data_IF_101625674070
#
_entry.id   IF_101625674070
#
_cell.length_a   1.000
_cell.length_b   1.000
_cell.length_c   1.000
_cell.angle_alpha   90.00
_cell.angle_beta   90.00
_cell.angle_gamma   90.00
#
_symmetry.space_group_name_H-M   'P 1'
#
loop_
_entity.id
_entity.type
_entity.pdbx_description
1 polymer ?
#
# COMPACT_ATOMS: atom_id res chain seq x y z
N UNK A 1 -7.32 27.46 -48.43
CA UNK A 1 -7.62 27.46 -46.67
C UNK A 1 -7.10 26.28 -46.45
N UNK A 2 -5.99 26.70 -45.33
CA UNK A 2 -5.09 25.20 -44.77
C UNK A 2 -6.24 25.12 -43.52
N UNK A 3 -6.27 24.29 -43.23
CA UNK A 3 -7.55 24.06 -42.27
C UNK A 3 -6.38 24.04 -40.93
N UNK A 4 -6.29 25.01 -40.09
CA UNK A 4 -5.66 24.91 -38.79
C UNK A 4 -6.31 23.48 -38.06
N UNK A 5 -4.79 22.95 -38.30
CA UNK A 5 -4.81 21.56 -36.90
C UNK A 5 -4.59 22.62 -35.63
N UNK A 6 -6.02 22.48 -35.38
CA UNK A 6 -6.25 23.03 -33.60
C UNK A 6 -4.80 22.31 -33.19
N UNK A 7 -5.32 20.88 -33.14
CA UNK A 7 -4.36 19.80 -32.12
C UNK A 7 -2.87 19.43 -32.94
N UNK A 8 -2.09 20.10 -32.16
CA UNK A 8 -0.57 19.83 -32.95
C UNK A 8 -0.21 19.33 -31.72
N UNK A 9 0.86 18.27 -31.84
CA UNK A 9 1.78 17.62 -30.94
C UNK A 9 2.05 18.16 -29.29
N UNK A 10 2.39 19.87 -29.89
CA UNK A 10 2.62 20.74 -28.60
C UNK A 10 1.45 20.81 -27.56
N UNK A 11 0.36 20.93 -28.04
CA UNK A 11 -0.92 20.82 -27.21
C UNK A 11 -1.40 19.75 -27.18
N UNK A 12 -0.94 18.65 -27.41
CA UNK A 12 -1.22 17.14 -27.20
C UNK A 12 0.07 16.89 -25.49
N UNK A 13 1.31 17.20 -25.86
CA UNK A 13 2.35 17.68 -24.44
C UNK A 13 1.34 18.06 -23.40
N UNK A 14 0.93 19.18 -23.75
CA UNK A 14 0.24 20.11 -22.61
C UNK A 14 -0.75 19.61 -21.74
N UNK A 15 -1.36 18.46 -22.86
CA UNK A 15 -2.59 17.57 -22.10
C UNK A 15 -1.47 16.55 -21.32
N UNK A 16 -0.80 16.34 -21.54
CA UNK A 16 0.37 15.00 -20.82
C UNK A 16 0.58 15.42 -19.61
N UNK A 17 1.65 16.79 -19.86
CA UNK A 17 1.69 17.66 -18.56
C UNK A 17 0.81 17.80 -17.77
N UNK A 18 -0.07 18.47 -17.99
CA UNK A 18 -1.59 18.64 -16.53
C UNK A 18 -1.59 17.05 -16.46
N UNK A 19 -2.23 16.26 -17.03
CA UNK A 19 -2.11 14.78 -16.55
C UNK A 19 -1.12 14.28 -15.43
N UNK A 20 0.15 14.46 -15.78
CA UNK A 20 1.25 14.49 -14.91
C UNK A 20 1.17 14.80 -13.75
N UNK A 21 1.08 16.18 -13.50
CA UNK A 21 0.93 17.10 -12.69
C UNK A 21 -0.19 16.62 -11.53
N UNK A 22 -1.40 16.34 -12.05
CA UNK A 22 -2.92 16.18 -12.03
C UNK A 22 -2.17 14.52 -10.94
N UNK A 23 -1.60 13.53 -12.02
CA UNK A 23 -1.49 11.89 -11.15
C UNK A 23 -0.65 12.48 -10.27
N UNK A 24 0.18 13.11 -10.04
CA UNK A 24 1.23 12.94 -8.90
C UNK A 24 0.67 13.84 -7.69
N UNK A 25 -0.21 14.82 -7.79
CA UNK A 25 -1.25 15.45 -7.26
C UNK A 25 -1.59 14.51 -6.22
N UNK A 26 -2.28 14.02 -7.11
CA UNK A 26 -3.15 12.49 -6.53
C UNK A 26 -2.29 11.67 -5.41
N UNK A 27 -1.02 11.17 -5.82
CA UNK A 27 -0.52 10.47 -5.09
C UNK A 27 0.14 11.17 -4.11
N UNK A 28 0.63 12.27 -4.01
CA UNK A 28 1.07 13.04 -3.07
C UNK A 28 0.26 13.30 -2.10
N UNK A 29 -1.23 13.39 -1.92
CA UNK A 29 -2.33 13.78 -1.62
C UNK A 29 -2.76 12.87 -1.13
N UNK A 30 -2.68 11.51 -1.38
CA UNK A 30 -3.89 10.57 -1.27
C UNK A 30 -2.98 8.92 -0.64
N UNK A 31 -1.94 8.98 -1.49
CA UNK A 31 -0.88 8.01 -1.23
C UNK A 31 0.26 8.28 -0.39
N UNK A 32 0.56 9.06 0.28
CA UNK A 32 1.45 9.29 1.21
C UNK A 32 1.09 9.14 2.94
N UNK A 33 1.70 7.86 3.14
CA UNK A 33 1.76 7.55 5.04
C UNK A 33 2.21 8.43 5.29
N UNK A 34 1.08 9.20 7.01
CA UNK A 34 2.09 10.11 7.02
C UNK A 34 3.16 9.38 8.14
N UNK A 35 4.44 10.12 8.22
CA UNK A 35 5.85 9.57 8.36
C UNK A 35 5.80 10.07 9.85
N UNK A 36 4.60 10.31 10.66
CA UNK A 36 4.30 10.88 11.79
C UNK A 36 4.23 10.05 13.14
N UNK A 37 3.92 8.48 12.83
CA UNK A 37 4.09 7.03 13.54
C UNK A 37 4.85 6.21 13.07
N UNK A 38 5.92 6.54 14.18
CA UNK A 38 7.36 5.79 14.70
C UNK A 38 7.45 4.55 15.08
N UNK A 39 6.47 4.12 14.10
CA UNK A 39 6.27 2.51 13.89
C UNK A 39 7.11 2.00 12.65
N UNK A 40 8.29 0.94 12.90
CA UNK A 40 9.10 0.39 11.98
C UNK A 40 7.97 -0.48 11.11
N UNK A 41 6.88 0.02 10.33
CA UNK A 41 6.09 -0.79 9.31
C UNK A 41 6.93 -0.39 7.75
N UNK A 42 7.33 -1.79 7.12
CA UNK A 42 7.83 -1.45 6.05
C UNK A 42 6.50 -0.38 5.26
N UNK A 43 6.56 0.92 4.57
CA UNK A 43 6.10 0.95 3.37
C UNK A 43 5.41 -0.24 2.39
N UNK A 44 4.17 -0.20 2.07
CA UNK A 44 3.91 -0.95 1.29
C UNK A 44 4.83 -0.94 -0.41
N UNK A 45 5.50 -2.17 -0.31
CA UNK A 45 6.13 -1.63 -2.02
C UNK A 45 5.07 -0.64 -3.05
N UNK A 46 5.67 0.08 -3.63
CA UNK A 46 4.92 1.08 -4.83
C UNK A 46 5.46 -0.32 -6.05
N UNK A 47 4.45 -0.47 -7.06
CA UNK A 47 4.34 -1.24 -7.70
C UNK A 47 5.44 -0.64 -8.97
N UNK A 48 5.86 -1.36 -9.77
CA UNK A 48 7.17 -1.21 -10.59
C UNK A 48 6.99 0.23 -11.70
N UNK A 49 5.67 -0.56 -12.19
CA UNK A 49 5.04 0.60 -12.96
C UNK A 49 4.74 1.90 -12.46
N UNK A 50 4.10 2.05 -11.53
CA UNK A 50 3.96 3.06 -10.67
C UNK A 50 5.10 4.04 -9.93
N UNK A 51 5.83 3.09 -9.41
CA UNK A 51 7.41 4.10 -9.62
C UNK A 51 8.07 4.34 -10.88
N UNK A 52 7.89 4.04 -11.74
CA UNK A 52 8.56 4.32 -13.49
C UNK A 52 7.47 5.25 -13.53
N UNK A 53 6.18 5.61 -13.51
CA UNK A 53 5.14 7.03 -13.78
C UNK A 53 5.36 7.73 -12.86
N UNK A 54 6.05 7.75 -11.72
CA UNK A 54 6.53 8.48 -11.05
C UNK A 54 7.54 9.22 -11.17
N UNK A 55 8.53 8.29 -11.57
CA UNK A 55 9.74 8.75 -11.88
C UNK A 55 10.07 9.65 -12.91
N UNK A 56 9.20 9.09 -14.15
CA UNK A 56 8.75 10.42 -15.00
C UNK A 56 8.28 11.24 -14.77
N UNK A 57 6.83 11.55 -14.26
CA UNK A 57 6.46 12.64 -13.59
C UNK A 57 7.54 13.47 -13.02
N UNK A 58 8.16 13.11 -12.25
CA UNK A 58 9.14 14.19 -12.44
C UNK A 58 10.55 14.33 -12.68
N UNK A 59 10.80 13.87 -13.59
CA UNK A 59 11.82 14.48 -14.83
C UNK A 59 11.22 15.40 -15.40
N UNK A 60 9.94 15.44 -15.96
CA UNK A 60 9.29 16.14 -16.67
C UNK A 60 8.20 17.33 -16.20
N UNK A 61 7.90 17.07 -14.90
CA UNK A 61 7.37 18.27 -14.58
C UNK A 61 8.11 18.79 -13.02
N UNK A 62 9.22 18.61 -13.09
CA UNK A 62 10.49 18.96 -11.35
C UNK A 62 10.18 20.24 -11.13
N UNK A 63 9.40 21.44 -12.71
CA UNK A 63 9.97 22.78 -12.00
C UNK A 63 8.37 23.56 -11.69
N UNK A 64 7.49 22.25 -11.85
CA UNK A 64 5.83 22.53 -11.45
C UNK A 64 6.05 22.26 -10.30
N UNK A 65 6.30 20.79 -10.04
CA UNK A 65 6.48 20.28 -8.71
C UNK A 65 6.86 20.96 -7.40
N UNK A 66 8.42 21.25 -7.97
CA UNK A 66 8.90 22.28 -6.88
C UNK A 66 7.82 23.43 -6.83
N UNK A 67 7.80 24.06 -6.25
CA UNK A 67 7.53 25.05 -5.54
C UNK A 67 9.09 26.05 -5.57
N UNK A 68 8.91 27.11 -6.74
CA UNK A 68 9.94 27.97 -6.71
C UNK A 68 10.34 28.44 -5.16
N UNK A 69 11.26 28.05 -4.27
CA UNK A 69 11.55 29.30 -3.33
C UNK A 69 12.78 30.31 -3.59
N UNK A 70 11.47 31.27 -4.03
CA UNK A 70 11.36 32.27 -3.91
C UNK A 70 11.61 33.35 -2.13
N UNK A 71 12.76 33.19 -2.34
CA UNK A 71 13.17 34.35 -1.48
C UNK A 71 12.37 35.64 -1.78
N UNK A 72 11.85 36.56 -0.72
CA UNK A 72 10.87 37.49 -1.07
C UNK A 72 11.65 38.68 -1.73
N UNK A 73 11.36 38.93 -2.80
CA UNK A 73 11.99 39.99 -3.70
C UNK A 73 11.02 40.93 -3.38
N UNK A 74 10.97 42.03 -2.45
CA UNK A 74 9.95 43.16 -2.80
C UNK A 74 9.84 43.72 -4.26
N UNK A 75 8.66 43.68 -4.47
CA UNK A 75 8.20 44.72 -5.76
C UNK A 75 7.09 45.29 -5.54
N UNK A 76 6.98 46.66 -5.32
CA UNK A 76 5.72 47.47 -4.95
C UNK A 76 5.79 48.37 -5.95
N UNK A 77 4.25 47.62 -6.70
CA UNK A 77 3.26 48.94 -7.42
C UNK A 77 2.18 48.33 -6.86
N UNK A 78 1.04 48.62 -6.08
CA UNK A 78 -0.40 48.62 -5.76
C UNK A 78 -1.24 50.11 -6.40
N UNK A 79 -1.65 50.04 -8.03
CA UNK A 79 -2.62 50.75 -8.29
C UNK A 79 -3.74 50.88 -7.37
N UNK A 80 -3.71 51.85 -6.60
CA UNK A 80 -5.60 51.97 -5.73
C UNK A 80 -5.97 52.09 -6.38
N UNK A 81 -7.31 50.78 -5.87
CA UNK A 81 -8.74 51.06 -6.61
C UNK A 81 -9.65 50.69 -5.34
N UNK A 82 -9.94 51.16 -3.93
CA UNK A 82 -11.44 51.00 -3.78
C UNK A 82 -11.95 49.84 -3.32
N UNK A 83 -12.48 49.55 -2.33
CA UNK A 83 -13.22 49.01 -0.72
C UNK A 83 -14.15 48.26 -2.08
N UNK A 84 -14.60 46.89 -2.08
CA UNK A 84 -15.98 46.42 -1.86
C UNK A 84 -15.57 45.49 -1.72
N UNK A 85 -16.27 44.88 -0.16
CA UNK A 85 -16.24 43.84 0.39
C UNK A 85 -17.40 42.39 -0.03
N UNK A 86 -17.06 41.43 -0.42
CA UNK A 86 -17.83 40.52 -0.18
C UNK A 86 -17.87 39.72 0.99
N UNK A 87 -18.80 39.36 1.92
CA UNK A 87 -18.80 38.59 2.68
C UNK A 87 -18.07 36.98 2.69
N UNK A 88 -16.89 36.68 2.69
CA UNK A 88 -16.47 35.44 2.85
C UNK A 88 -17.61 34.13 3.81
N UNK A 89 -17.27 32.83 3.11
CA UNK A 89 -16.97 31.82 3.64
C UNK A 89 -15.60 31.19 3.90
N UNK A 90 -15.17 30.90 4.99
CA UNK A 90 -13.82 30.80 4.53
C UNK A 90 -12.90 29.69 4.01
N UNK A 91 -11.67 29.59 3.10
CA UNK A 91 -10.47 29.08 3.18
C UNK A 91 -10.65 27.93 2.33
N UNK A 92 -10.44 28.16 0.78
CA UNK A 92 -9.87 27.03 -0.35
C UNK A 92 -8.47 27.90 -0.05
N UNK A 93 -7.25 27.39 0.68
CA UNK A 93 -6.60 27.83 0.46
C UNK A 93 -5.55 26.77 -0.07
N UNK A 94 -4.77 26.86 -1.61
CA UNK A 94 -4.63 25.64 -2.31
C UNK A 94 -2.81 25.50 -2.24
N UNK A 95 -2.82 25.51 -1.13
CA UNK A 95 -1.23 25.38 -0.45
C UNK A 95 -0.96 24.81 0.70
N UNK A 96 -0.39 24.11 0.61
CA UNK A 96 0.31 23.46 1.59
C UNK A 96 -0.36 23.35 3.45
N UNK A 97 -1.02 22.31 3.22
CA UNK A 97 -1.61 21.35 5.07
C UNK A 97 -0.86 20.43 5.45
N UNK A 98 0.23 20.57 5.60
CA UNK A 98 0.60 19.47 6.25
C UNK A 98 0.14 19.11 7.79
N UNK A 99 -0.64 18.50 7.91
CA UNK A 99 -1.30 17.98 8.92
C UNK A 99 -2.57 17.54 9.16
N UNK A 100 -3.31 17.50 8.01
CA UNK A 100 -4.97 17.53 7.54
C UNK A 100 -4.87 16.43 7.23
N UNK A 101 -5.02 15.17 8.53
CA UNK A 101 -5.72 13.78 8.05
C UNK A 101 -6.89 14.06 6.88
N UNK A 102 -6.38 13.85 5.34
CA UNK A 102 -7.49 13.52 4.35
C UNK A 102 -8.54 12.13 4.77
N UNK A 103 -9.88 12.89 4.43
CA UNK A 103 -10.57 11.78 5.12
C UNK A 103 -10.96 10.88 4.07
N UNK A 104 -11.64 9.80 5.05
CA UNK A 104 -12.08 8.32 3.70
C UNK A 104 -12.60 8.49 2.41
N UNK A 105 -13.94 9.68 2.32
CA UNK A 105 -14.48 10.23 1.37
C UNK A 105 -13.51 11.02 0.57
N UNK A 106 -12.70 11.77 1.05
CA UNK A 106 -11.76 12.77 -0.25
C UNK A 106 -10.79 11.54 -0.85
N UNK A 107 -10.18 10.59 -0.37
CA UNK A 107 -9.58 9.78 -0.90
C UNK A 107 -10.52 8.94 -1.70
N UNK A 108 -11.91 8.80 -1.61
CA UNK A 108 -12.15 7.90 -2.62
C UNK A 108 -12.67 8.98 -3.65
N UNK A 109 -13.21 9.90 -3.43
CA UNK A 109 -13.28 10.81 -4.25
C UNK A 109 -12.21 11.45 -5.32
N UNK A 110 -11.07 11.27 -5.10
CA UNK A 110 -9.74 11.46 -5.55
C UNK A 110 -9.69 10.22 -6.66
N UNK A 111 -9.57 8.85 -6.40
CA UNK A 111 -9.71 7.69 -6.71
C UNK A 111 -10.82 7.88 -7.99
N UNK A 112 -12.02 8.24 -7.53
CA UNK A 112 -13.20 8.57 -8.75
C UNK A 112 -12.86 9.27 -9.62
N UNK A 113 -12.53 10.65 -9.12
CA UNK A 113 -11.85 11.57 -10.05
C UNK A 113 -10.48 10.92 -11.38
N UNK A 114 -9.23 10.67 -10.77
CA UNK A 114 -8.68 10.20 -11.40
C UNK A 114 -8.64 9.06 -12.35
N UNK A 115 -9.65 7.96 -12.21
CA UNK A 115 -10.29 6.83 -12.91
C UNK A 115 -10.95 7.72 -13.71
N UNK A 116 -11.81 8.32 -13.66
CA UNK A 116 -12.60 9.15 -14.58
C UNK A 116 -11.89 9.43 -15.63
N UNK A 117 -10.92 10.36 -15.14
CA UNK A 117 -9.80 11.11 -16.21
C UNK A 117 -9.53 10.02 -16.95
N UNK A 118 -8.88 9.29 -16.28
CA UNK A 118 -8.03 8.20 -17.42
C UNK A 118 -9.42 7.36 -18.53
N UNK A 119 -10.27 7.22 -17.77
CA UNK A 119 -11.13 6.74 -18.67
C UNK A 119 -11.65 7.69 -20.07
N UNK A 120 -11.72 8.99 -19.54
CA UNK A 120 -11.99 9.44 -20.51
C UNK A 120 -10.79 9.75 -21.73
N UNK A 121 -9.46 9.86 -21.32
CA UNK A 121 -8.32 9.59 -21.78
C UNK A 121 -8.36 8.09 -23.07
N UNK A 122 -8.83 7.16 -22.25
CA UNK A 122 -8.81 5.84 -22.82
C UNK A 122 -9.47 5.72 -24.06
N UNK A 123 -11.05 6.50 -23.83
CA UNK A 123 -11.96 6.79 -24.86
C UNK A 123 -11.38 7.69 -26.44
N UNK A 124 -10.64 8.73 -26.13
CA UNK A 124 -9.96 9.71 -26.74
C UNK A 124 -8.55 9.01 -27.69
N UNK A 125 -8.22 7.71 -27.38
CA UNK A 125 -7.19 7.52 -27.71
C UNK A 125 -6.71 6.99 -29.12
N UNK A 126 -7.80 6.68 -29.51
CA UNK A 126 -7.58 6.39 -31.40
C UNK A 126 -8.22 7.44 -32.39
N UNK A 127 -8.76 8.86 -31.32
CA UNK A 127 -8.95 10.18 -31.99
C UNK A 127 -7.83 10.39 -32.35
N UNK A 128 -7.05 10.77 -30.76
CA UNK A 128 -5.85 11.25 -30.83
C UNK A 128 -4.53 11.14 -31.88
N UNK A 129 -4.53 9.62 -32.11
CA UNK A 129 -3.71 9.39 -33.09
C UNK A 129 -4.15 9.34 -34.02
N UNK A 130 -5.48 9.38 -34.65
CA UNK A 130 -5.95 9.73 -35.88
C UNK A 130 -5.35 10.73 -36.58
N UNK A 131 -5.41 12.05 -35.70
CA UNK A 131 -5.44 13.37 -35.59
C UNK A 131 -4.14 14.11 -35.38
N UNK A 132 -2.99 12.95 -34.52
CA UNK A 132 -1.37 13.14 -34.80
C UNK A 132 -0.63 12.33 -35.81
N UNK A 133 -1.24 12.07 -36.73
CA UNK A 133 -0.72 10.16 -37.20
C UNK A 133 0.40 10.51 -37.97
N UNK A 134 0.61 11.87 -38.28
CA UNK A 134 1.76 11.79 -39.42
C UNK A 134 3.41 11.52 -38.83
N UNK A 135 3.69 11.98 -37.66
CA UNK A 135 5.26 11.75 -37.19
C UNK A 135 5.10 11.50 -35.50
N UNK A 136 3.57 11.92 -34.96
CA UNK A 136 4.26 11.65 -33.81
C UNK A 136 3.21 10.53 -32.63
N UNK A 137 2.85 9.29 -33.26
CA UNK A 137 2.04 8.33 -32.99
C UNK A 137 2.88 7.68 -31.83
N UNK A 138 4.80 7.82 -32.07
CA UNK A 138 5.25 7.11 -30.61
C UNK A 138 4.84 7.81 -29.31
N UNK A 139 4.66 8.99 -29.43
CA UNK A 139 4.96 10.22 -28.33
C UNK A 139 3.29 10.00 -27.81
N UNK A 140 2.39 9.47 -28.30
CA UNK A 140 0.81 9.02 -27.91
C UNK A 140 0.77 7.46 -27.40
N UNK A 141 1.41 6.81 -27.47
CA UNK A 141 1.69 5.65 -27.20
C UNK A 141 2.66 5.74 -25.94
N UNK A 142 3.38 6.23 -26.24
CA UNK A 142 4.63 6.25 -24.56
C UNK A 142 3.84 6.84 -23.30
N UNK A 143 2.76 7.97 -23.89
CA UNK A 143 1.94 8.57 -22.66
C UNK A 143 1.08 7.23 -22.04
N UNK A 144 0.20 6.48 -22.92
CA UNK A 144 -0.74 5.80 -22.86
C UNK A 144 -0.55 4.51 -21.90
N UNK A 145 0.72 4.30 -22.50
CA UNK A 145 1.65 2.91 -22.24
C UNK A 145 2.32 3.33 -20.53
N UNK A 146 2.73 4.39 -20.05
CA UNK A 146 3.49 4.45 -19.04
C UNK A 146 2.74 5.52 -17.75
N UNK A 147 1.85 5.73 -18.43
CA UNK A 147 1.40 7.34 -16.97
C UNK A 147 -0.50 6.47 -17.37
N UNK A 148 -1.08 6.89 -18.06
CA UNK A 148 -2.46 6.34 -18.45
C UNK A 148 -2.94 5.33 -18.32
N UNK A 149 -2.12 3.93 -18.37
CA UNK A 149 -1.88 2.86 -17.83
C UNK A 149 -1.53 2.32 -16.37
N UNK A 150 -0.85 3.28 -16.18
CA UNK A 150 -0.75 3.15 -14.34
C UNK A 150 -1.70 3.72 -13.11
N UNK A 151 -2.51 4.58 -13.93
CA UNK A 151 -3.45 4.98 -12.64
C UNK A 151 -4.38 3.86 -12.07
N UNK A 152 -4.50 2.31 -12.22
CA UNK A 152 -4.67 1.32 -11.48
C UNK A 152 -3.73 0.78 -10.54
N UNK A 153 -2.82 1.08 -10.36
CA UNK A 153 -1.49 0.93 -9.61
C UNK A 153 -1.84 2.22 -8.61
N UNK A 154 -1.67 3.10 -9.23
CA UNK A 154 -1.89 4.37 -8.16
C UNK A 154 -3.46 4.29 -7.43
N UNK A 155 -4.51 3.96 -7.99
CA UNK A 155 -5.52 3.64 -7.36
C UNK A 155 -5.54 2.40 -6.35
N UNK A 156 -5.34 1.43 -6.87
CA UNK A 156 -4.69 0.51 -5.56
C UNK A 156 -3.75 0.68 -4.72
N UNK A 157 -2.72 1.30 -4.53
CA UNK A 157 -1.78 1.94 -3.70
C UNK A 157 -2.56 3.05 -2.58
N UNK A 158 -3.60 3.95 -3.10
CA UNK A 158 -4.65 4.63 -2.16
C UNK A 158 -5.17 3.77 -1.81
N UNK A 159 -6.05 3.05 -1.88
CA UNK A 159 -6.40 1.85 -1.33
C UNK A 159 -5.99 1.40 -0.42
N UNK A 160 -4.98 0.64 -0.49
CA UNK A 160 -3.76 -0.27 0.37
C UNK A 160 -2.81 0.91 1.73
N UNK A 161 -2.93 2.08 1.18
CA UNK A 161 -2.07 2.98 2.31
C UNK A 161 -3.70 3.68 3.03
N UNK A 162 -5.01 3.78 2.48
CA UNK A 162 -6.32 3.97 3.41
C UNK A 162 -6.49 2.63 3.90
N UNK A 163 -6.43 1.62 3.54
CA UNK A 163 -6.77 0.41 5.10
C UNK A 163 -5.27 0.47 6.03
N UNK A 164 -4.45 0.51 5.22
CA UNK A 164 -3.64 0.51 6.54
C UNK A 164 -3.69 1.59 7.67
N UNK A 165 -3.65 2.82 7.15
CA UNK A 165 -4.12 4.08 8.12
C UNK A 165 -5.34 3.82 8.90
N UNK A 166 -6.51 3.00 8.65
CA UNK A 166 -7.75 3.07 8.76
C UNK A 166 -7.74 1.57 9.92
N UNK A 167 -6.86 0.28 9.64
CA UNK A 167 -6.20 -0.29 10.70
C UNK A 167 -5.88 -0.15 10.77
N UNK A 168 -5.54 0.13 12.80
CA UNK A 168 -4.56 -0.01 13.74
C UNK A 168 -3.88 -0.68 14.12
N UNK A 169 -2.75 -1.46 13.30
CA UNK A 169 -1.94 -2.73 13.58
C UNK A 169 -0.51 -2.02 14.28
N UNK A 170 -0.55 -0.88 14.56
CA UNK A 170 1.27 -0.78 15.15
C UNK A 170 1.09 -1.82 16.61
N UNK A 171 2.30 -2.19 16.90
CA UNK A 171 2.50 -3.13 17.74
C UNK A 171 2.25 -4.06 17.99
N UNK A 172 1.35 -4.68 16.93
CA UNK A 172 1.15 -6.06 16.82
C UNK A 172 2.20 -7.14 16.53
N UNK A 173 3.10 -6.90 15.59
CA UNK A 173 3.92 -7.21 15.37
C UNK A 173 4.95 -7.73 16.54
N UNK A 174 5.43 -7.03 17.75
CA UNK A 174 5.77 -7.26 18.44
C UNK A 174 5.04 -8.09 19.53
N UNK A 175 3.71 -7.44 19.98
CA UNK A 175 2.82 -8.57 20.77
C UNK A 175 3.01 -10.18 20.04
N UNK A 176 2.73 -10.67 18.90
CA UNK A 176 3.38 -11.67 18.61
C UNK A 176 4.57 -12.28 19.06
N UNK A 177 5.31 -11.34 18.41
CA UNK A 177 6.89 -11.75 18.36
C UNK A 177 7.41 -12.14 20.18
N UNK A 178 6.77 -11.57 21.34
CA UNK A 178 6.88 -11.75 22.51
C UNK A 178 6.15 -12.73 23.46
N UNK A 179 5.02 -13.29 22.46
CA UNK A 179 3.91 -13.83 23.27
C UNK A 179 4.75 -15.32 23.73
N UNK A 180 3.86 -15.87 24.55
CA UNK A 180 4.42 -17.37 25.56
C UNK A 180 4.34 -18.53 24.17
N UNK A 181 5.81 -18.82 23.58
CA UNK A 181 5.46 -19.38 22.74
C UNK A 181 6.37 -20.72 23.15
N UNK A 182 6.98 -20.43 24.47
CA UNK A 182 7.74 -21.79 25.07
C UNK A 182 6.70 -22.31 26.57
N UNK A 183 5.51 -23.23 25.91
CA UNK A 183 4.30 -23.76 26.53
C UNK A 183 4.98 -25.21 26.98
N UNK A 184 4.64 -25.46 27.70
CA UNK A 184 4.46 -27.46 28.07
C UNK A 184 3.76 -28.22 27.58
N UNK A 185 2.19 -27.78 27.28
CA UNK A 185 1.28 -28.75 27.37
C UNK A 185 0.43 -27.63 26.70
N UNK A 186 -0.24 -27.90 25.34
CA UNK A 186 -1.09 -27.36 24.56
C UNK A 186 -2.36 -27.37 25.48
N UNK A 187 -2.72 -25.99 25.82
CA UNK A 187 -4.55 -25.99 26.21
C UNK A 187 -5.29 -25.20 25.64
N UNK A 188 -6.36 -25.12 25.96
CA UNK A 188 -7.41 -24.63 24.86
C UNK A 188 -7.54 -23.69 24.69
N UNK A 189 -6.94 -22.19 25.18
CA UNK A 189 -6.61 -21.27 25.00
C UNK A 189 -5.59 -20.21 24.07
N UNK A 190 -6.06 -19.74 23.01
CA UNK A 190 -5.13 -18.79 22.52
C UNK A 190 -4.60 -17.62 22.94
N UNK A 191 -3.56 -17.23 22.57
CA UNK A 191 -2.66 -16.21 22.91
C UNK A 191 -3.80 -14.76 23.10
N UNK A 192 -3.61 -13.73 24.17
CA UNK A 192 -4.67 -12.87 24.22
C UNK A 192 -4.39 -11.76 23.06
N UNK A 193 -3.51 -11.47 22.15
CA UNK A 193 -3.20 -10.57 20.69
C UNK A 193 -4.27 -10.93 19.37
N UNK A 194 -4.92 -12.72 20.16
CA UNK A 194 -5.78 -12.57 18.69
C UNK A 194 -6.98 -12.28 19.06
N UNK A 195 -7.64 -11.74 20.51
CA UNK A 195 -8.74 -11.48 20.60
C UNK A 195 -8.31 -9.68 20.48
N UNK A 196 -7.49 -9.15 21.04
CA UNK A 196 -7.36 -7.81 20.01
C UNK A 196 -7.41 -7.48 19.16
N UNK A 197 -6.51 -8.29 18.41
CA UNK A 197 -6.60 -8.17 17.25
C UNK A 197 -8.18 -8.50 16.19
N UNK A 198 -9.19 -9.44 16.33
CA UNK A 198 -10.50 -9.72 15.99
C UNK A 198 -11.24 -8.23 16.53
N UNK A 199 -11.33 -7.60 18.20
CA UNK A 199 -11.26 -6.23 18.26
C UNK A 199 -11.22 -4.90 17.51
N UNK A 200 -9.72 -4.92 16.94
CA UNK A 200 -9.26 -3.97 15.88
C UNK A 200 -9.86 -3.79 15.08
N UNK A 201 -9.98 -4.94 14.04
CA UNK A 201 -10.65 -5.95 13.20
C UNK A 201 -11.65 -5.11 12.76
N UNK A 202 -12.90 -5.50 14.27
CA UNK A 202 -14.03 -5.07 14.21
C UNK A 202 -14.23 -3.30 13.89
N UNK A 203 -13.77 -2.95 15.00
CA UNK A 203 -13.38 -1.20 15.50
C UNK A 203 -13.13 -0.91 13.31
N UNK A 204 -12.51 -1.60 12.60
CA UNK A 204 -12.25 -1.08 11.33
C UNK A 204 -13.00 -1.31 10.33
N UNK A 205 -13.66 -2.35 10.52
CA UNK A 205 -14.67 -2.75 9.42
C UNK A 205 -16.09 -1.84 10.30
N UNK A 206 -16.34 -1.47 11.60
CA UNK A 206 -17.28 -0.47 12.00
C UNK A 206 -16.67 1.00 11.37
N UNK A 207 -15.48 1.68 11.11
CA UNK A 207 -14.71 2.37 10.52
C UNK A 207 -15.52 2.80 8.84
N UNK A 208 -15.02 1.81 8.29
CA UNK A 208 -15.75 1.68 6.90
C UNK A 208 -16.99 1.63 6.82
N UNK A 209 -17.91 1.18 7.28
CA UNK A 209 -19.39 0.99 7.28
C UNK A 209 -19.95 2.22 7.23
N UNK A 210 -19.42 3.36 8.38
CA UNK A 210 -19.43 4.68 8.84
C UNK A 210 -19.15 5.97 8.62
N UNK A 211 -18.06 5.05 7.08
CA UNK A 211 -17.33 6.26 6.52
C UNK A 211 -18.07 6.84 5.73
N UNK A 212 -19.37 6.18 4.94
CA UNK A 212 -20.09 6.94 3.69
C UNK A 212 -19.71 6.59 2.35
N UNK A 213 -19.00 5.60 2.14
CA UNK A 213 -18.75 5.09 1.23
C UNK A 213 -18.96 4.07 0.69
N UNK A 214 -18.97 3.94 -1.18
CA UNK A 214 -19.49 2.40 -1.60
C UNK A 214 -19.37 1.23 -0.98
N UNK A 215 -20.58 0.26 -0.77
CA UNK A 215 -19.94 -0.68 0.04
C UNK A 215 -19.07 -1.58 -1.51
N UNK A 216 -18.67 -1.79 -2.37
CA UNK A 216 -17.26 -2.30 -3.43
C UNK A 216 -16.24 -1.59 -2.98
N UNK A 217 -16.38 -0.21 -2.52
CA UNK A 217 -14.83 0.15 -1.63
C UNK A 217 -14.50 -0.15 -0.38
N UNK A 218 -15.47 -0.24 0.41
CA UNK A 218 -15.95 -0.77 1.57
C UNK A 218 -15.13 -2.47 1.51
N UNK A 219 -16.16 -3.34 1.20
CA UNK A 219 -15.58 -4.62 0.55
C UNK A 219 -14.22 -4.98 0.24
N UNK A 220 -13.72 -3.74 -0.74
CA UNK A 220 -12.44 -3.99 -0.94
C UNK A 220 -11.31 -3.89 -0.29
N UNK A 221 -11.53 -2.70 0.69
CA UNK A 221 -10.96 -2.44 2.07
C UNK A 221 -10.62 -3.51 2.87
N UNK A 222 -11.36 -3.90 3.33
CA UNK A 222 -12.09 -5.33 4.33
C UNK A 222 -10.99 -6.29 3.45
N UNK A 223 -10.65 -6.32 2.72
CA UNK A 223 -9.76 -7.57 1.65
C UNK A 223 -8.69 -6.82 2.23
N UNK A 224 -7.91 -5.75 1.47
CA UNK A 224 -6.99 -5.40 2.31
C UNK A 224 -6.54 -5.40 3.68
N UNK A 225 -7.80 -5.24 4.54
CA UNK A 225 -7.34 -5.77 5.74
C UNK A 225 -7.14 -7.17 6.43
N UNK A 226 -7.75 -7.65 5.47
CA UNK A 226 -7.08 -9.30 6.24
C UNK A 226 -5.78 -9.78 5.23
N UNK A 227 -5.64 -8.88 4.13
CA UNK A 227 -4.07 -8.80 3.57
C UNK A 227 -2.67 -8.17 4.94
N UNK A 228 -3.42 -6.86 5.44
CA UNK A 228 -2.68 -6.66 6.31
C UNK A 228 -2.62 -7.22 7.55
N UNK A 229 -3.38 -8.05 8.22
CA UNK A 229 -3.13 -8.95 9.12
C UNK A 229 -2.63 -10.13 8.87
N UNK A 230 -2.19 -10.48 7.92
CA UNK A 230 -1.40 -11.68 7.11
C UNK A 230 -0.24 -11.72 7.44
N UNK A 231 0.33 -10.18 7.01
CA UNK A 231 1.20 -9.52 7.04
C UNK A 231 2.30 -9.48 8.50
N UNK A 232 1.04 -9.04 9.06
CA UNK A 232 1.36 -8.43 10.83
C UNK A 232 2.27 -9.62 11.04
N UNK A 233 1.21 -11.00 10.99
CA UNK A 233 0.70 -12.24 11.64
C UNK A 233 2.51 -12.79 11.28
N UNK A 234 2.48 -12.44 10.06
CA UNK A 234 3.91 -13.60 9.98
C UNK A 234 5.66 -12.64 10.14
N UNK A 235 5.19 -11.14 9.92
CA UNK A 235 6.69 -10.64 10.31
C UNK A 235 6.40 -10.66 12.01
N UNK A 236 5.25 -10.76 12.75
CA UNK A 236 5.75 -11.86 14.23
C UNK A 236 6.29 -12.52 14.57
N UNK A 237 5.64 -13.58 14.11
CA UNK A 237 6.10 -14.67 14.03
C UNK A 237 7.67 -15.26 13.45
N UNK A 238 8.16 -14.64 12.55
CA UNK A 238 9.43 -14.52 11.69
C UNK A 238 10.37 -14.06 13.48
N UNK A 239 9.86 -13.00 14.15
CA UNK A 239 10.88 -12.38 14.87
C UNK A 239 10.75 -13.06 16.49
N UNK A 240 10.10 -14.41 16.24
CA UNK A 240 9.70 -15.28 17.39
C UNK A 240 11.74 -16.15 17.70
N UNK A 241 12.03 -15.86 18.99
CA UNK A 241 13.22 -16.54 19.35
C UNK A 241 13.52 -17.52 19.82
N UNK A 242 12.04 -17.97 20.68
CA UNK A 242 12.09 -19.40 21.12
C UNK A 242 10.66 -19.90 21.24
N UNK A 243 10.88 -21.14 20.85
CA UNK A 243 9.39 -21.93 20.46
C UNK A 243 9.07 -23.40 20.98
N UNK A 244 8.41 -24.16 21.73
CA UNK A 244 8.31 -25.54 21.69
C UNK A 244 7.66 -25.86 20.81
N UNK A 245 7.38 -27.37 20.78
CA UNK A 245 6.60 -28.40 19.97
C UNK A 245 5.50 -27.95 19.70
N UNK A 246 4.66 -27.81 21.14
CA UNK A 246 3.47 -27.20 21.84
C UNK A 246 3.07 -25.43 21.31
N UNK A 247 4.19 -25.00 21.78
CA UNK A 247 4.11 -23.37 21.19
C UNK A 247 3.64 -23.51 19.88
N UNK A 248 4.26 -24.28 18.85
CA UNK A 248 4.13 -24.64 17.47
C UNK A 248 2.51 -24.76 17.18
N UNK A 249 1.94 -25.40 18.20
CA UNK A 249 0.88 -26.06 17.91
C UNK A 249 -0.17 -25.22 18.52
N UNK A 250 0.61 -24.12 19.45
CA UNK A 250 -0.34 -23.00 19.70
C UNK A 250 -0.22 -22.11 18.93
N UNK A 251 0.52 -21.82 17.57
CA UNK A 251 0.52 -20.70 16.75
C UNK A 251 -0.31 -21.29 15.54
N UNK A 252 -0.55 -22.39 15.74
CA UNK A 252 -1.74 -22.89 14.89
C UNK A 252 -3.15 -22.88 15.52
N UNK A 253 -3.31 -23.18 16.59
CA UNK A 253 -4.59 -22.25 17.33
C UNK A 253 -4.84 -21.44 17.37
N UNK A 254 -4.03 -20.35 17.61
CA UNK A 254 -3.95 -19.07 17.37
C UNK A 254 -4.90 -18.40 15.73
N UNK A 255 -4.29 -19.35 14.89
CA UNK A 255 -4.27 -18.89 13.52
C UNK A 255 -5.66 -19.24 13.27
N UNK A 256 -6.31 -20.57 13.54
CA UNK A 256 -7.67 -20.98 13.61
C UNK A 256 -8.64 -19.89 14.33
N UNK A 257 -8.16 -19.77 15.37
CA UNK A 257 -9.48 -19.04 16.13
C UNK A 257 -9.61 -17.66 15.44
N UNK A 258 -8.57 -17.35 14.83
CA UNK A 258 -8.36 -15.37 14.42
C UNK A 258 -9.35 -15.86 13.03
N UNK A 259 -8.93 -16.90 12.41
CA UNK A 259 -9.90 -17.01 10.80
C UNK A 259 -11.69 -17.41 10.95
N UNK A 260 -11.82 -17.89 12.33
CA UNK A 260 -12.89 -18.12 12.65
C UNK A 260 -13.86 -17.11 13.04
N UNK A 261 -12.76 -16.35 14.27
CA UNK A 261 -13.52 -14.74 14.53
C UNK A 261 -13.81 -14.04 13.26
N UNK A 262 -12.43 -13.34 12.60
CA UNK A 262 -12.41 -12.67 10.86
C UNK A 262 -13.97 -13.07 10.45
N UNK A 263 -14.29 -14.39 9.77
CA UNK A 263 -15.05 -14.89 8.91
C UNK A 263 -16.25 -14.54 9.15
N UNK A 264 -17.03 -14.09 10.63
CA UNK A 264 -17.80 -13.56 11.06
C UNK A 264 -18.31 -12.03 11.01
N UNK A 265 -16.99 -11.63 10.57
CA UNK A 265 -17.33 -9.85 10.47
C UNK A 265 -17.14 -9.82 8.74
N UNK A 266 -16.63 -10.69 7.89
CA UNK A 266 -16.75 -10.57 7.08
C UNK A 266 -17.47 -11.55 5.91
N UNK A 267 -17.58 -10.80 4.84
CA UNK A 267 -18.71 -12.21 3.71
C UNK A 267 -17.92 -12.97 2.88
N UNK A 268 -16.51 -12.36 2.50
CA UNK A 268 -16.01 -12.92 1.47
C UNK A 268 -14.85 -13.97 2.90
N UNK A 269 -14.65 -14.91 1.56
CA UNK A 269 -13.65 -15.79 2.50
C UNK A 269 -12.39 -15.54 3.42
N UNK A 270 -12.02 -15.97 4.40
CA UNK A 270 -10.90 -15.39 5.23
C UNK A 270 -9.62 -16.79 4.99
N UNK A 271 -10.21 -17.61 4.87
CA UNK A 271 -8.52 -18.14 4.53
C UNK A 271 -7.74 -18.33 3.58
N UNK A 272 -8.15 -18.16 2.61
CA UNK A 272 -7.03 -17.97 1.12
C UNK A 272 -6.36 -16.62 1.54
N UNK A 273 -6.48 -15.60 2.52
CA UNK A 273 -6.08 -14.30 2.99
C UNK A 273 -4.94 -14.86 3.97
N UNK A 274 -4.96 -16.13 4.26
CA UNK A 274 -4.47 -16.20 5.96
C UNK A 274 -3.79 -17.64 5.36
N UNK A 275 -3.85 -18.41 4.75
CA UNK A 275 -3.24 -19.26 3.83
C UNK A 275 -1.24 -19.38 3.91
N UNK A 276 -1.22 -18.00 3.59
CA UNK A 276 0.37 -17.44 4.04
C UNK A 276 0.58 -17.95 4.94
N UNK A 277 -0.41 -17.38 6.15
CA UNK A 277 0.64 -17.40 7.62
C UNK A 277 0.34 -19.26 8.19
N UNK A 278 -0.42 -20.06 7.55
CA UNK A 278 -0.55 -21.30 7.85
C UNK A 278 0.45 -22.47 6.86
N UNK A 279 0.89 -21.55 6.03
CA UNK A 279 2.42 -22.10 5.39
C UNK A 279 3.54 -21.52 6.02
N UNK A 280 3.43 -20.66 6.29
CA UNK A 280 4.56 -20.23 7.01
C UNK A 280 4.82 -21.19 8.67
N UNK A 281 3.74 -21.39 9.00
CA UNK A 281 3.98 -21.99 10.21
C UNK A 281 4.11 -23.85 10.34
N UNK A 282 3.30 -24.09 9.17
CA UNK A 282 4.30 -25.39 8.46
C UNK A 282 5.49 -25.77 8.61
N UNK A 283 6.16 -24.71 7.47
CA UNK A 283 7.37 -24.77 7.68
C UNK A 283 8.53 -24.56 8.74
N UNK A 284 7.89 -24.65 10.32
CA UNK A 284 8.97 -25.46 10.98
C UNK A 284 8.77 -27.04 11.18
N UNK A 285 8.05 -27.41 10.31
CA UNK A 285 8.14 -28.73 10.55
C UNK A 285 8.81 -29.78 9.25
N UNK A 286 9.43 -28.56 8.05
CA UNK A 286 10.04 -29.39 7.24
C UNK A 286 11.75 -30.20 7.93
N UNK A 287 11.90 -30.62 7.36
CA UNK A 287 13.73 -31.79 7.06
C UNK A 287 14.44 -30.33 6.93
N UNK A 288 15.82 -30.59 7.10
CA UNK A 288 16.61 -29.15 7.32
C UNK A 288 17.03 -29.22 5.89
N UNK A 289 17.00 -30.51 4.60
CA UNK A 289 17.60 -30.43 3.43
C UNK A 289 16.56 -29.95 2.65
N UNK A 290 15.09 -29.15 3.21
CA UNK A 290 14.50 -28.94 2.22
C UNK A 290 14.19 -27.37 2.04
N UNK A 291 14.42 -26.55 3.29
CA UNK A 291 14.41 -25.06 3.34
C UNK A 291 15.12 -24.36 2.56
N UNK A 292 15.80 -24.34 1.38
CA UNK A 292 16.13 -23.98 0.19
C UNK A 292 14.74 -24.32 -0.78
N UNK A 293 14.71 -24.90 -0.99
CA UNK A 293 13.65 -25.42 -1.71
C UNK A 293 12.58 -24.55 -1.75
N UNK A 294 11.68 -24.65 -0.35
CA UNK A 294 10.69 -23.98 0.37
C UNK A 294 10.74 -22.64 -0.01
N UNK A 295 12.01 -21.62 0.08
CA UNK A 295 12.48 -20.64 0.28
C UNK A 295 12.01 -19.79 -1.28
N UNK A 296 12.64 -20.72 -2.76
CA UNK A 296 12.58 -20.52 -3.49
C UNK A 296 10.94 -20.70 -3.95
N UNK A 297 10.36 -21.63 -3.54
CA UNK A 297 8.59 -22.09 -3.95
C UNK A 297 7.88 -20.65 -3.26
N UNK A 298 8.16 -20.13 -2.07
CA UNK A 298 7.22 -19.08 -2.02
C UNK A 298 8.30 -17.90 -1.80
N UNK A 299 8.24 -16.84 -2.57
CA UNK A 299 8.69 -15.55 -3.03
C UNK A 299 8.27 -14.49 -2.25
N UNK A 300 6.65 -14.60 -1.87
CA UNK A 300 5.75 -13.86 -0.81
C UNK A 300 6.74 -13.14 0.46
N UNK A 301 7.61 -14.10 1.19
CA UNK A 301 8.23 -13.91 2.34
C UNK A 301 9.58 -13.29 1.84
N UNK A 302 9.68 -12.06 2.38
CA UNK A 302 11.04 -11.46 2.66
C UNK A 302 12.39 -12.32 3.15
N UNK A 303 13.16 -11.96 2.90
CA UNK A 303 15.11 -12.71 2.98
C UNK A 303 14.44 -12.69 4.75
N UNK A 304 14.39 -11.45 5.27
CA UNK A 304 14.43 -11.66 7.07
C UNK A 304 13.88 -12.81 7.74
N UNK A 305 12.42 -12.59 7.03
CA UNK A 305 11.21 -13.21 7.36
C UNK A 305 11.48 -14.81 7.18
N UNK A 306 12.37 -15.63 6.09
CA UNK A 306 12.88 -16.48 5.71
C UNK A 306 14.24 -16.71 6.87
N UNK A 307 14.99 -16.07 7.15
CA UNK A 307 16.11 -16.30 7.91
C UNK A 307 15.65 -16.07 9.67
N UNK A 308 14.18 -16.01 10.13
CA UNK A 308 13.34 -15.73 10.92
C UNK A 308 13.89 -17.10 11.85
N UNK A 309 12.83 -17.74 10.56
CA UNK A 309 12.23 -18.92 10.62
C UNK A 309 13.41 -19.92 10.26
N UNK A 310 14.28 -20.07 10.13
CA UNK A 310 14.86 -21.05 10.15
C UNK A 310 16.49 -20.79 10.84
N UNK A 311 16.74 -19.65 11.75
CA UNK A 311 17.31 -19.63 12.80
C UNK A 311 16.67 -20.32 14.01
N UNK A 312 15.31 -19.76 14.27
CA UNK A 312 14.64 -20.65 15.16
C UNK A 312 14.51 -21.77 14.78
N UNK A 313 14.34 -22.71 13.77
CA UNK A 313 14.21 -24.05 13.59
C UNK A 313 15.77 -24.53 13.70
N UNK A 314 16.55 -23.62 13.66
CA UNK A 314 17.83 -24.33 13.40
C UNK A 314 18.55 -24.23 15.01
N UNK A 315 17.61 -23.49 15.96
CA UNK A 315 18.11 -23.69 17.48
C UNK A 315 17.41 -24.18 18.13
N UNK A 316 16.12 -24.76 17.38
CA UNK A 316 15.28 -25.82 18.26
C UNK A 316 15.84 -27.40 18.33
N UNK A 317 16.18 -27.91 16.76
CA UNK A 317 16.43 -29.19 16.11
C UNK A 317 17.97 -29.47 16.66
N UNK A 318 18.60 -28.26 17.13
CA UNK A 318 19.96 -28.13 17.39
C UNK A 318 21.01 -28.43 16.30
N UNK A 319 21.08 -27.36 15.03
CA UNK A 319 21.56 -27.73 14.05
C UNK A 319 23.07 -27.40 14.42
N UNK A 320 24.00 -28.03 13.24
CA UNK A 320 25.35 -27.60 13.42
C UNK A 320 25.61 -26.53 12.80
N UNK A 321 26.38 -25.41 13.13
CA UNK A 321 26.52 -23.91 12.88
C UNK A 321 27.02 -23.71 11.51
N UNK A 322 27.66 -24.93 11.18
CA UNK A 322 28.09 -25.02 9.72
C UNK A 322 26.80 -24.91 9.08
N UNK A 323 25.82 -26.13 9.04
CA UNK A 323 24.87 -26.45 8.12
C UNK A 323 23.65 -25.14 8.19
N UNK A 324 23.52 -24.55 9.24
CA UNK A 324 22.55 -23.15 9.21
C UNK A 324 22.84 -22.03 8.45
N UNK A 325 24.90 -21.94 8.32
CA UNK A 325 24.73 -20.74 7.55
C UNK A 325 24.75 -21.30 6.19
N UNK A 326 25.07 -22.64 5.65
CA UNK A 326 25.04 -22.77 4.42
C UNK A 326 23.56 -22.95 4.12
N UNK A 327 22.74 -22.96 4.50
CA UNK A 327 21.40 -23.24 4.42
C UNK A 327 21.06 -21.87 4.13
N UNK A 328 21.29 -20.71 4.85
CA UNK A 328 21.03 -19.50 5.20
C UNK A 328 21.92 -18.69 3.50
N UNK A 329 23.14 -19.06 2.97
CA UNK A 329 23.96 -18.47 2.06
C UNK A 329 22.59 -18.95 0.63
N UNK A 330 22.65 -20.11 0.85
CA UNK A 330 22.02 -20.68 0.22
C UNK A 330 20.55 -20.13 -0.50
N UNK A 331 20.30 -19.33 0.51
CA UNK A 331 18.39 -18.76 0.47
C UNK A 331 19.37 -17.40 -0.16
N UNK A 332 19.97 -16.70 -0.10
CA UNK A 332 20.44 -15.08 -0.49
C UNK A 332 19.69 -15.02 -2.52
#
# INVERSE_FOLDING_TARGET
MQKLEIVNVEFFKGICQLFEVFFHFVFETFAQQNSNSGGKGSPDPINYRLKTALSRIQQDCDQWIRAPSSSPASLNSAFAHTDITPMSPPSTNFGNTTGTSVGLKERCAGVDTISLVARILHRSKAHLQTMLLQNNGAVVEDFYVHLVDAVPDLIEHIHRTTARQLLHINGYVDRIANAKWEVKELGLEHNGYVDLLLGEFKHYKTRLAHGGIRKEVQDLLLEYGLKIVSQTLIEGLSRVKRCTDEGRALMSLDLQVLINGLQHFVSMNVKPHLQIVEAFIKAYYLPETEYVHWARAHPEYTKNQIVGLVNLVASMKGWKRKTRLEVLEKIE
#
